data_IF_034665683008
#
_entry.id   IF_034665683008
#
_cell.length_a   1.000
_cell.length_b   1.000
_cell.length_c   1.000
_cell.angle_alpha   90.00
_cell.angle_beta   90.00
_cell.angle_gamma   90.00
#
_symmetry.space_group_name_H-M   'P 1'
#
loop_
_entity.id
_entity.type
_entity.pdbx_description
1 polymer ?
#
# COMPACT_ATOMS: atom_id res chain seq x y z
N UNK A 1 -31.62 -7.65 9.46
CA UNK A 1 -30.64 -9.26 9.04
C UNK A 1 -28.73 -8.67 9.02
N UNK A 2 -28.36 -8.37 10.23
CA UNK A 2 -27.14 -7.77 10.29
C UNK A 2 -26.14 -8.60 9.05
N UNK A 3 -25.29 -8.23 8.75
CA UNK A 3 -24.27 -8.82 7.92
C UNK A 3 -23.33 -9.26 9.00
N UNK A 4 -22.93 -10.58 8.43
CA UNK A 4 -21.56 -11.27 8.98
C UNK A 4 -20.64 -10.57 8.40
N UNK A 5 -19.88 -9.91 9.85
CA UNK A 5 -18.62 -9.32 10.19
C UNK A 5 -17.74 -10.08 9.37
N UNK A 6 -17.25 -10.06 8.40
CA UNK A 6 -16.06 -10.43 7.84
C UNK A 6 -14.89 -9.46 7.61
N UNK A 7 -13.67 -10.23 7.39
CA UNK A 7 -12.60 -9.56 7.71
C UNK A 7 -12.44 -8.97 6.20
N UNK A 8 -12.05 -7.63 5.80
CA UNK A 8 -12.18 -7.10 4.20
C UNK A 8 -10.47 -7.11 4.10
N UNK A 9 -10.02 -6.87 2.63
CA UNK A 9 -8.47 -6.84 2.11
C UNK A 9 -8.71 -5.46 1.77
N UNK A 10 -7.28 -5.12 1.71
CA UNK A 10 -7.23 -3.60 1.10
C UNK A 10 -5.71 -3.77 0.39
N UNK A 11 -5.46 -3.40 -0.24
CA UNK A 11 -3.65 -3.54 -1.05
C UNK A 11 -3.13 -2.14 -1.20
N UNK A 12 -2.09 -1.72 -0.81
CA UNK A 12 -1.38 -0.50 -1.05
C UNK A 12 0.35 -1.10 -1.29
N UNK A 13 0.50 0.20 -2.60
CA UNK A 13 1.91 -0.06 -2.88
C UNK A 13 2.12 1.42 -2.93
N UNK A 14 3.12 1.79 -2.34
CA UNK A 14 3.81 2.72 -1.46
C UNK A 14 5.34 3.42 -1.51
N UNK A 15 5.77 2.62 -2.44
CA UNK A 15 7.35 2.12 -2.57
C UNK A 15 8.22 0.51 -2.16
N UNK A 16 9.22 1.06 -1.63
CA UNK A 16 9.48 -0.65 -0.39
C UNK A 16 8.53 -1.02 0.23
N UNK A 17 8.16 -2.30 -0.09
CA UNK A 17 6.93 -2.88 0.78
C UNK A 17 7.07 -3.34 1.85
N UNK A 18 8.43 -3.53 2.82
CA UNK A 18 8.86 -3.27 4.17
C UNK A 18 8.07 -2.51 4.66
N UNK A 19 8.69 -1.00 4.59
CA UNK A 19 8.62 0.07 5.11
C UNK A 19 6.84 0.31 5.24
N UNK A 20 6.04 -0.18 3.78
CA UNK A 20 4.56 -0.34 3.84
C UNK A 20 4.04 -0.96 4.88
N UNK A 21 4.28 -2.54 4.96
CA UNK A 21 4.03 -3.54 5.78
C UNK A 21 4.47 -2.61 7.16
N UNK A 22 5.76 -2.19 7.49
CA UNK A 22 5.85 -1.88 9.01
C UNK A 22 5.03 -0.71 9.40
N UNK A 23 4.94 0.41 8.94
CA UNK A 23 4.29 1.62 8.87
C UNK A 23 2.90 1.39 9.49
N UNK A 24 1.69 0.26 8.27
CA UNK A 24 0.69 0.05 8.52
C UNK A 24 0.77 -1.01 10.02
N UNK A 25 1.45 -2.07 10.08
CA UNK A 25 1.00 -3.01 11.51
C UNK A 25 1.36 -2.22 13.00
N UNK A 26 2.30 -1.19 12.88
CA UNK A 26 2.69 -0.64 14.10
C UNK A 26 1.69 0.01 14.42
N UNK A 27 0.83 0.87 13.07
CA UNK A 27 0.06 1.61 13.07
C UNK A 27 -1.83 1.07 14.09
N UNK A 28 -1.74 0.25 13.26
CA UNK A 28 -3.06 -0.41 13.64
C UNK A 28 -3.32 -1.95 13.84
N UNK A 29 -1.84 -2.75 14.52
CA UNK A 29 -2.11 -3.67 15.51
C UNK A 29 -2.93 -4.14 16.23
N UNK A 30 -3.41 -2.81 17.15
CA UNK A 30 -3.84 -2.59 18.32
C UNK A 30 -5.12 -1.75 18.01
N UNK A 31 -5.80 -1.94 16.55
CA UNK A 31 -6.55 -0.83 16.54
C UNK A 31 -7.63 -1.80 14.62
N UNK A 32 -7.77 -3.23 14.94
CA UNK A 32 -8.56 -3.71 13.64
C UNK A 32 -7.78 -3.95 13.22
N UNK A 33 -6.25 -4.36 12.66
CA UNK A 33 -5.84 -4.98 11.78
C UNK A 33 -5.46 -6.29 11.93
N UNK A 34 -6.07 -7.39 11.19
CA UNK A 34 -6.02 -8.47 11.83
C UNK A 34 -4.64 -9.43 11.06
N UNK A 35 -4.20 -9.08 10.03
CA UNK A 35 -3.11 -9.64 9.68
C UNK A 35 -2.52 -9.18 8.11
N UNK A 36 -1.53 -8.71 8.24
CA UNK A 36 -0.56 -8.33 7.01
C UNK A 36 0.26 -9.02 6.19
N UNK A 37 0.36 -8.80 4.37
CA UNK A 37 1.47 -9.83 4.03
C UNK A 37 1.98 -8.70 2.79
N UNK A 38 3.43 -8.85 2.31
CA UNK A 38 3.82 -8.47 1.36
C UNK A 38 4.02 -9.32 0.07
N UNK A 39 3.83 -8.35 -1.07
CA UNK A 39 3.95 -9.33 -2.31
C UNK A 39 4.04 -8.23 -3.63
N UNK A 40 3.95 -8.83 -4.62
CA UNK A 40 3.55 -8.57 -5.92
C UNK A 40 2.24 -8.97 -6.21
N UNK A 41 1.55 -7.70 -7.09
CA UNK A 41 0.70 -7.40 -7.94
C UNK A 41 0.64 -6.29 -8.97
N UNK A 42 -0.28 -6.71 -10.15
CA UNK A 42 -0.60 -5.37 -11.08
C UNK A 42 0.41 -5.32 -12.05
N UNK A 43 0.87 -6.81 -12.24
CA UNK A 43 1.69 -6.78 -13.46
C UNK A 43 1.44 -8.03 -14.04
N UNK A 44 2.13 -8.15 -15.47
CA UNK A 44 1.58 -9.73 -16.08
C UNK A 44 2.36 -10.64 -16.02
N UNK A 45 3.32 -10.77 -15.45
CA UNK A 45 4.13 -11.94 -15.10
C UNK A 45 3.57 -12.96 -13.78
N UNK A 46 3.25 -14.54 -14.27
CA UNK A 46 2.62 -15.16 -13.33
C UNK A 46 3.77 -15.65 -12.48
N UNK A 47 3.54 -16.06 -11.11
CA UNK A 47 4.45 -16.32 -10.33
C UNK A 47 5.72 -15.90 -10.86
N UNK A 48 6.25 -14.52 -10.04
CA UNK A 48 7.04 -13.43 -10.18
C UNK A 48 8.14 -14.27 -9.29
N UNK A 49 9.69 -14.12 -9.19
CA UNK A 49 10.35 -14.44 -8.15
C UNK A 49 10.94 -12.67 -8.00
N UNK A 50 11.16 -12.33 -6.86
CA UNK A 50 11.67 -10.83 -5.95
C UNK A 50 12.91 -10.37 -7.37
N UNK A 51 13.79 -11.61 -7.51
CA UNK A 51 14.90 -10.84 -8.44
C UNK A 51 14.34 -10.26 -9.62
N UNK A 52 13.29 -10.75 -10.54
CA UNK A 52 12.49 -10.52 -11.41
C UNK A 52 11.29 -9.32 -11.32
N UNK A 53 10.96 -9.18 -10.13
CA UNK A 53 10.51 -7.98 -9.82
C UNK A 53 11.70 -7.07 -9.95
N UNK A 54 12.80 -7.07 -9.21
CA UNK A 54 13.64 -6.09 -9.12
C UNK A 54 14.67 -5.93 -10.19
N UNK A 55 14.09 -6.68 -11.52
CA UNK A 55 14.60 -6.12 -12.75
C UNK A 55 14.03 -5.43 -13.72
N UNK A 56 12.42 -4.88 -13.01
CA UNK A 56 11.83 -3.78 -13.85
C UNK A 56 10.67 -3.88 -14.73
N UNK A 57 10.37 -5.48 -14.89
CA UNK A 57 10.26 -5.73 -16.56
C UNK A 57 9.04 -6.39 -16.37
N UNK A 58 8.20 -6.74 -15.21
CA UNK A 58 7.60 -7.43 -14.68
C UNK A 58 5.84 -6.94 -14.59
N UNK A 59 6.36 -5.50 -14.78
CA UNK A 59 4.70 -4.92 -14.41
C UNK A 59 4.49 -4.71 -13.00
N UNK A 60 4.90 -5.10 -12.30
CA UNK A 60 4.37 -5.87 -10.71
C UNK A 60 4.86 -4.54 -10.15
N UNK A 61 4.13 -4.22 -8.76
CA UNK A 61 4.49 -2.99 -7.73
C UNK A 61 4.69 -4.01 -6.73
N UNK A 62 5.58 -3.66 -5.69
CA UNK A 62 5.71 -3.98 -4.69
C UNK A 62 4.18 -3.80 -3.92
N UNK A 63 4.04 -4.25 -3.24
CA UNK A 63 2.74 -3.82 -1.89
C UNK A 63 2.24 -4.76 -1.32
N UNK A 64 1.58 -3.76 0.00
CA UNK A 64 1.46 -4.54 1.45
C UNK A 64 -0.54 -5.43 1.54
N UNK A 65 -0.51 -6.35 1.39
CA UNK A 65 -1.86 -6.76 1.47
C UNK A 65 -2.47 -6.70 3.07
N UNK A 66 -3.22 -5.84 3.88
CA UNK A 66 -3.81 -5.63 4.96
C UNK A 66 -4.87 -6.06 5.07
N UNK A 67 -5.20 -7.28 5.69
CA UNK A 67 -6.76 -7.97 6.19
C UNK A 67 -6.64 -7.35 7.84
N UNK A 68 -8.23 -6.36 7.13
CA UNK A 68 -8.98 -5.78 8.46
C UNK A 68 -9.99 -5.97 9.04
N UNK A 69 -10.29 -5.48 10.55
CA UNK A 69 -11.95 -5.60 11.03
C UNK A 69 -12.49 -4.55 10.54
N UNK A 70 -13.76 -4.31 9.52
CA UNK A 70 -13.86 -3.27 9.01
C UNK A 70 -15.24 -2.34 10.44
N UNK A 71 -15.76 -3.51 11.36
CA UNK A 71 -16.30 -2.55 12.37
C UNK A 71 -14.91 -1.94 13.49
N UNK A 72 -13.77 -2.10 12.98
CA UNK A 72 -12.93 -1.47 14.19
C UNK A 72 -12.17 -0.54 13.27
N UNK A 73 -11.93 -0.87 12.01
CA UNK A 73 -11.09 0.76 10.72
C UNK A 73 -12.08 0.54 10.04
N UNK A 74 -12.33 1.92 9.15
CA UNK A 74 -12.60 1.87 8.42
C UNK A 74 -11.78 2.24 6.82
N UNK A 75 -12.27 1.23 6.11
CA UNK A 75 -11.08 1.26 4.65
C UNK A 75 -10.64 3.19 4.40
N UNK A 76 -11.73 4.34 4.35
CA UNK A 76 -11.55 5.29 3.82
C UNK A 76 -10.37 5.74 5.22
N UNK A 77 -9.74 5.42 6.24
CA UNK A 77 -8.78 5.60 7.21
C UNK A 77 -7.79 5.05 6.72
N UNK A 78 -7.66 3.82 6.24
CA UNK A 78 -6.53 3.31 5.69
C UNK A 78 -6.23 3.70 4.09
N UNK A 79 -6.86 4.10 3.78
CA UNK A 79 -6.75 4.75 2.35
C UNK A 79 -5.89 6.55 2.71
N UNK A 80 -6.56 7.03 3.64
CA UNK A 80 -5.98 8.47 4.14
C UNK A 80 -4.34 8.21 4.96
N UNK A 81 -4.60 6.96 5.79
CA UNK A 81 -2.97 6.82 6.33
C UNK A 81 -1.84 6.46 5.31
N UNK A 82 -2.56 5.67 4.19
CA UNK A 82 -1.62 5.53 3.32
C UNK A 82 -0.93 6.69 2.34
N UNK A 83 -1.58 7.71 2.40
CA UNK A 83 -1.33 8.94 1.84
C UNK A 83 -0.50 9.65 3.05
N UNK A 84 -0.31 9.38 3.92
CA UNK A 84 0.15 9.95 5.26
C UNK A 84 1.48 9.28 5.11
N UNK A 85 1.68 8.43 4.76
CA UNK A 85 3.16 7.91 5.14
C UNK A 85 3.89 7.60 3.90
N UNK A 86 3.80 8.00 2.86
CA UNK A 86 4.61 8.00 1.66
C UNK A 86 4.68 9.34 0.45
N UNK A 87 5.18 9.56 -0.33
CA UNK A 87 5.19 11.04 -1.19
C UNK A 87 4.21 10.12 -2.20
N UNK A 88 3.05 10.43 -2.43
CA UNK A 88 1.97 10.05 -3.88
C UNK A 88 2.66 10.64 -5.12
N UNK A 89 3.41 12.02 -4.88
CA UNK A 89 3.48 12.80 -6.19
C UNK A 89 4.41 12.26 -7.28
N UNK A 90 5.41 11.59 -7.05
CA UNK A 90 6.51 10.83 -7.58
C UNK A 90 6.05 9.56 -8.40
N UNK A 91 6.28 9.55 -9.97
CA UNK A 91 5.83 8.49 -10.89
C UNK A 91 6.43 7.90 -10.58
N UNK A 92 6.52 6.27 -10.59
CA UNK A 92 7.46 5.67 -10.25
C UNK A 92 8.85 5.68 -9.56
N UNK A 93 8.66 6.13 -8.31
CA UNK A 93 9.62 6.27 -7.19
C UNK A 93 9.21 6.77 -6.05
N UNK A 94 9.58 6.10 -5.11
CA UNK A 94 9.08 6.69 -3.54
C UNK A 94 10.85 6.79 -2.91
N UNK A 95 11.17 8.47 -2.70
CA UNK A 95 12.91 8.36 -1.83
C UNK A 95 13.56 7.99 -2.82
N UNK A 96 15.10 6.88 -1.99
CA UNK A 96 15.52 6.11 -3.02
C UNK A 96 15.35 5.10 -4.09
N UNK A 97 14.15 4.78 -3.71
CA UNK A 97 13.35 3.82 -4.39
C UNK A 97 12.93 3.99 -6.07
N UNK A 98 13.60 3.46 -6.77
CA UNK A 98 13.47 4.06 -8.03
C UNK A 98 13.04 3.01 -9.36
N UNK A 99 11.49 2.52 -9.79
CA UNK A 99 11.24 1.72 -10.47
C UNK A 99 9.42 1.74 -10.69
N UNK A 100 9.45 1.19 -11.30
CA UNK A 100 7.80 0.99 -11.69
C UNK A 100 7.36 0.14 -10.55
N UNK A 101 7.89 -0.76 -9.84
CA UNK A 101 7.39 -2.00 -8.88
C UNK A 101 7.25 -1.02 -7.62
N UNK A 102 8.11 0.72 -7.70
CA UNK A 102 8.11 1.17 -6.53
C UNK A 102 6.82 2.50 -6.29
N UNK A 103 5.99 2.28 -7.54
CA UNK A 103 4.96 3.19 -8.02
C UNK A 103 3.96 3.45 -6.60
N UNK A 104 3.05 4.60 -6.64
CA UNK A 104 2.07 4.63 -5.65
C UNK A 104 0.50 4.12 -6.51
N UNK A 105 0.12 3.12 -5.47
CA UNK A 105 -0.61 2.34 -6.44
C UNK A 105 -2.06 1.95 -5.18
N UNK A 106 -3.18 2.21 -5.60
CA UNK A 106 -4.78 1.19 -4.84
C UNK A 106 -4.84 0.30 -5.28
N UNK A 107 -4.97 -1.10 -5.24
CA UNK A 107 -5.92 -2.19 -5.53
C UNK A 107 -7.13 -2.63 -4.84
N UNK A 108 -7.96 -2.25 -5.39
CA UNK A 108 -9.52 -1.95 -4.80
C UNK A 108 -10.11 -3.98 -4.89
N UNK A 109 -10.76 -4.34 -3.82
CA UNK A 109 -11.36 -5.81 -3.96
C UNK A 109 -12.63 -5.35 -3.88
N UNK A 110 -13.38 -4.76 -3.89
CA UNK A 110 -14.66 -4.18 -4.50
C UNK A 110 -15.20 -2.75 -5.79
N UNK A 111 -16.15 -2.63 -5.61
CA UNK A 111 -17.04 -0.95 -6.17
C UNK A 111 -16.70 -0.31 -5.39
N UNK A 112 -17.23 -0.69 -3.81
CA UNK A 112 -17.30 0.82 -2.53
C UNK A 112 -15.75 0.82 -2.25
N UNK A 113 -14.90 0.15 -2.50
CA UNK A 113 -13.58 0.33 -1.92
C UNK A 113 -13.15 1.31 -3.58
N UNK A 114 -13.56 1.05 -4.84
CA UNK A 114 -13.17 1.79 -5.40
C UNK A 114 -13.54 3.17 -5.43
N UNK A 115 -14.63 3.61 -4.80
CA UNK A 115 -15.79 4.77 -4.57
C UNK A 115 -14.74 5.87 -3.49
N UNK A 116 -14.50 5.03 -2.60
CA UNK A 116 -14.11 5.40 -1.25
C UNK A 116 -12.40 5.73 -1.46
N UNK A 117 -11.96 4.87 -2.06
CA UNK A 117 -10.50 5.54 -2.18
C UNK A 117 -10.23 6.55 -3.87
N UNK A 118 -10.80 6.61 -4.71
CA UNK A 118 -11.55 7.84 -5.26
C UNK A 118 -11.81 9.08 -4.82
N UNK A 119 -12.57 9.24 -3.64
CA UNK A 119 -13.38 10.17 -2.74
C UNK A 119 -11.90 10.70 -1.77
N UNK A 120 -11.62 10.09 -1.15
CA UNK A 120 -10.85 9.97 -0.22
C UNK A 120 -9.44 10.88 -0.92
N UNK A 121 -8.85 10.28 -1.85
CA UNK A 121 -7.64 10.51 -2.90
C UNK A 121 -7.96 12.16 -2.98
N UNK A 122 -9.50 12.25 -3.65
CA UNK A 122 -9.47 13.75 -3.79
C UNK A 122 -9.33 14.47 -2.67
N UNK A 123 -10.05 14.23 -1.44
CA UNK A 123 -10.40 15.17 -0.06
C UNK A 123 -8.62 15.10 -0.01
N UNK A 124 -7.63 14.57 -0.09
CA UNK A 124 -6.21 14.85 0.68
C UNK A 124 -5.81 15.62 -0.05
N UNK A 125 -6.01 15.45 -2.17
CA UNK A 125 -5.67 16.01 -2.84
C UNK A 125 -5.37 17.33 -2.50
N UNK A 126 -7.25 18.06 -3.01
CA UNK A 126 -7.63 19.32 -2.61
C UNK A 126 -6.75 20.01 -0.72
N UNK A 127 -6.67 19.06 0.01
CA UNK A 127 -6.19 19.39 1.31
C UNK A 127 -5.08 20.14 1.48
N UNK A 128 -4.32 18.67 1.13
CA UNK A 128 -2.79 18.96 1.37
C UNK A 128 -1.41 18.92 0.07
N UNK A 129 -1.98 18.46 -1.02
CA UNK A 129 -1.40 18.73 -2.19
C UNK A 129 -1.59 19.65 -2.84
N UNK A 130 -2.88 20.49 -3.38
CA UNK A 130 -3.53 21.67 -4.24
C UNK A 130 -2.66 22.72 -3.54
N UNK A 131 -2.55 23.25 -2.39
CA UNK A 131 -2.32 24.22 -1.92
C UNK A 131 -0.52 24.48 -1.64
N UNK A 132 -0.04 23.24 -2.57
CA UNK A 132 1.18 23.19 -2.52
C UNK A 132 1.78 23.38 -4.18
N UNK A 133 1.06 23.44 -5.16
CA UNK A 133 1.03 23.04 -6.69
C UNK A 133 1.42 21.90 -6.66
N UNK A 134 0.79 20.63 -5.90
CA UNK A 134 1.59 19.24 -6.37
C UNK A 134 0.23 17.91 -6.36
N UNK A 135 0.41 17.32 -7.46
CA UNK A 135 -0.80 16.18 -7.64
C UNK A 135 -0.28 14.89 -7.84
N UNK A 136 -1.45 14.02 -6.79
CA UNK A 136 -1.08 12.91 -6.73
C UNK A 136 -1.27 12.19 -7.87
N UNK A 137 -0.51 11.35 -7.93
CA UNK A 137 -0.37 10.23 -9.31
C UNK A 137 -0.71 9.06 -9.13
N UNK A 138 -1.30 8.59 -7.51
CA UNK A 138 -1.42 6.82 -6.97
C UNK A 138 -2.17 6.54 -8.28
N UNK A 139 -2.49 5.38 -8.70
CA UNK A 139 -3.19 4.61 -9.66
C UNK A 139 -3.91 3.80 -8.56
N UNK A 140 -5.40 3.94 -9.25
CA UNK A 140 -6.53 3.35 -8.85
C UNK A 140 -6.86 2.17 -9.34
N UNK A 141 -6.92 0.62 -8.81
CA UNK A 141 -7.36 -0.05 -10.22
C UNK A 141 -7.67 -1.07 -9.20
N UNK A 142 -8.55 -2.16 -9.80
CA UNK A 142 -9.17 -3.32 -9.44
C UNK A 142 -8.08 -4.27 -8.76
N UNK A 143 -8.16 -4.96 -7.78
CA UNK A 143 -7.07 -6.36 -7.65
C UNK A 143 -6.80 -6.94 -8.29
N UNK A 144 -5.98 -7.52 -8.82
CA UNK A 144 -5.72 -8.41 -9.60
C UNK A 144 -4.97 -9.87 -8.97
N UNK A 145 -4.23 -10.52 -9.40
CA UNK A 145 -3.64 -11.55 -9.51
C UNK A 145 -2.35 -11.39 -7.94
N UNK A 146 -2.10 -12.34 -7.11
CA UNK A 146 -1.30 -11.95 -5.59
C UNK A 146 -0.50 -13.02 -5.81
N UNK A 147 0.66 -12.35 -5.52
CA UNK A 147 2.02 -13.04 -5.33
C UNK A 147 2.61 -12.76 -4.04
N UNK A 148 2.55 -13.19 -3.05
CA UNK A 148 3.11 -13.56 -1.74
C UNK A 148 4.75 -13.36 -2.33
N UNK A 149 5.51 -12.35 -1.57
CA UNK A 149 6.74 -12.73 -1.35
C UNK A 149 7.15 -13.77 -0.18
N UNK A 150 8.44 -14.19 -0.73
CA UNK A 150 9.26 -15.12 0.62
C UNK A 150 9.03 -14.29 2.07
N UNK A 151 9.40 -15.35 2.80
CA UNK A 151 8.54 -15.54 3.91
C UNK A 151 10.27 -14.63 4.61
N UNK A 152 11.15 -14.68 3.86
CA UNK A 152 12.34 -13.52 4.54
C UNK A 152 11.75 -11.95 4.21
N UNK A 153 10.94 -11.82 3.76
CA UNK A 153 10.75 -10.28 3.78
C UNK A 153 9.17 -10.29 4.47
N UNK A 154 8.25 -11.28 4.62
CA UNK A 154 7.67 -10.90 5.43
C UNK A 154 7.86 -10.45 7.16
N UNK A 155 7.40 -9.31 7.24
CA UNK A 155 7.45 -8.64 8.66
C UNK A 155 8.72 -8.57 8.70
N UNK A 156 9.83 -7.76 7.49
CA UNK A 156 11.31 -7.64 7.93
C UNK A 156 11.74 -6.76 8.15
N UNK A 157 11.36 -5.49 8.78
CA UNK A 157 11.69 -4.58 9.53
C UNK A 157 11.38 -4.57 10.92
N UNK A 158 10.47 -5.68 11.53
CA UNK A 158 10.45 -6.16 12.75
C UNK A 158 11.66 -7.43 13.02
N UNK A 159 11.70 -7.93 12.09
CA UNK A 159 13.11 -9.22 12.15
C UNK A 159 14.07 -8.09 12.25
N UNK A 160 13.98 -7.37 11.13
CA UNK A 160 15.14 -6.61 11.03
C UNK A 160 15.64 -4.62 11.56
N UNK A 161 15.51 -4.28 13.23
CA UNK A 161 15.17 -3.08 13.39
C UNK A 161 15.95 -2.13 12.69
N UNK A 162 16.84 -2.43 12.86
CA UNK A 162 18.07 -1.54 11.60
C UNK A 162 18.07 -1.68 10.34
N UNK A 163 17.22 -2.27 9.55
CA UNK A 163 17.31 -2.66 7.84
C UNK A 163 17.10 -1.70 7.27
N UNK A 164 17.27 -1.58 6.23
CA UNK A 164 16.55 -0.40 5.43
C UNK A 164 15.38 0.04 5.36
N UNK A 165 15.05 0.86 5.46
CA UNK A 165 13.89 1.71 5.62
C UNK A 165 13.90 2.96 4.69
N UNK A 166 12.99 3.12 3.85
CA UNK A 166 13.05 4.45 2.86
C UNK A 166 12.29 5.97 4.23
N UNK A 167 13.24 6.23 3.63
CA UNK A 167 13.34 7.84 4.67
C UNK A 167 11.68 8.68 4.61
N UNK A 168 11.31 8.34 3.32
CA UNK A 168 9.40 8.90 2.60
C UNK A 168 8.66 8.05 3.68
N UNK A 169 8.63 7.13 4.28
CA UNK A 169 7.68 6.14 5.01
C UNK A 169 7.94 6.65 6.78
N UNK A 170 7.12 7.45 6.65
CA UNK A 170 6.65 8.04 8.15
C UNK A 170 5.26 9.17 8.37
N UNK A 171 4.89 9.09 9.27
CA UNK A 171 3.73 9.89 9.45
C UNK A 171 4.24 11.36 8.62
N UNK A 172 2.85 12.17 8.32
CA UNK A 172 3.13 12.93 7.33
C UNK A 172 2.08 13.68 7.87
N UNK A 173 1.55 15.27 8.20
CA UNK A 173 0.57 15.74 8.87
C UNK A 173 -0.37 15.04 9.90
#
# INVERSE_FOLDING_TARGET
MASSDKAEVATFASGCFWGTEHIFVKHYKDKGLLNSQVGFTGGDVANPTYRQVCNKDTGHAEAARIEFDPTQVEYAELVEFFYRTHNPTTLNRQGNDVGPQYRSAIFTHSPEQERIAKQVTADVQAKHFEPKGLKIVTAILPAGEWWPADESHQMYLFKNPSGYQCETHRLHW
#
